data_IF_626863939465
#
_entry.id   IF_626863939465
#
_cell.length_a   1.000
_cell.length_b   1.000
_cell.length_c   1.000
_cell.angle_alpha   90.00
_cell.angle_beta   90.00
_cell.angle_gamma   90.00
#
_symmetry.space_group_name_H-M   'P 1'
#
loop_
_entity.id
_entity.type
_entity.pdbx_description
1 polymer ?
#
# COMPACT_ATOMS: atom_id res chain seq x y z
N UNK A 1 11.63 -5.53 -11.62
CA UNK A 1 10.50 -5.03 -11.60
C UNK A 1 10.33 -4.45 -10.16
N UNK A 2 9.64 -3.93 -10.29
CA UNK A 2 9.60 -2.31 -8.88
C UNK A 2 8.15 -1.99 -8.89
N UNK A 3 7.63 -1.68 -7.27
CA UNK A 3 6.82 -1.06 -6.88
C UNK A 3 6.68 0.50 -6.51
N UNK A 4 5.70 1.00 -7.17
CA UNK A 4 6.19 2.86 -6.15
C UNK A 4 4.51 3.12 -5.71
N UNK A 5 4.52 3.66 -4.89
CA UNK A 5 3.29 4.22 -4.19
C UNK A 5 3.11 5.88 -4.50
N UNK A 6 2.19 6.36 -4.95
CA UNK A 6 1.68 7.66 -5.35
C UNK A 6 0.20 7.88 -4.75
N UNK A 7 0.03 9.23 -4.12
CA UNK A 7 -0.60 9.83 -3.89
C UNK A 7 -2.12 9.87 -4.75
N UNK A 8 -3.22 9.64 -4.70
CA UNK A 8 -4.23 9.98 -5.49
C UNK A 8 -5.43 11.31 -5.33
N UNK A 9 -5.42 12.10 -6.33
CA UNK A 9 -5.71 13.42 -5.75
C UNK A 9 -7.27 13.03 -5.70
N UNK A 10 -8.08 13.93 -4.28
CA UNK A 10 -9.50 14.19 -4.39
C UNK A 10 -10.00 13.27 -3.69
N UNK A 11 -9.15 12.91 -2.48
CA UNK A 11 -9.64 12.10 -1.52
C UNK A 11 -9.68 13.18 0.00
N UNK A 12 -9.19 12.65 0.98
CA UNK A 12 -8.93 13.29 2.29
C UNK A 12 -7.29 13.61 2.40
N UNK A 13 -6.50 13.56 1.52
CA UNK A 13 -5.25 14.05 1.82
C UNK A 13 -4.51 12.77 1.36
N UNK A 14 -3.12 13.45 2.02
CA UNK A 14 -1.54 12.46 1.81
C UNK A 14 -1.74 10.91 2.10
N UNK A 15 -2.38 9.94 1.18
CA UNK A 15 -2.68 9.10 1.67
C UNK A 15 -1.17 7.97 1.96
N UNK A 16 -0.17 8.32 1.65
CA UNK A 16 1.36 7.31 1.45
C UNK A 16 1.59 7.87 3.23
N UNK A 17 0.82 8.51 4.06
CA UNK A 17 1.27 8.76 5.09
C UNK A 17 0.61 7.81 6.23
N UNK A 18 0.06 6.67 5.23
CA UNK A 18 -0.62 5.77 5.74
C UNK A 18 0.56 4.33 5.19
N UNK A 19 1.09 4.24 4.65
CA UNK A 19 1.78 3.17 3.89
C UNK A 19 3.35 3.15 5.17
N UNK A 20 3.78 2.36 5.69
CA UNK A 20 5.00 2.15 6.14
C UNK A 20 6.22 1.95 5.63
N UNK A 21 6.04 0.68 4.89
CA UNK A 21 6.66 0.21 3.40
C UNK A 21 5.93 -0.62 2.64
N UNK A 22 6.76 -1.07 1.33
CA UNK A 22 6.22 -1.96 0.31
C UNK A 22 7.07 -2.88 0.65
N UNK A 23 7.04 -3.98 0.38
CA UNK A 23 7.91 -5.25 0.54
C UNK A 23 7.17 -6.61 -0.63
N UNK A 24 8.02 -7.15 -1.13
CA UNK A 24 7.85 -7.95 -2.27
C UNK A 24 7.39 -9.50 -0.99
N UNK A 25 6.32 -10.01 -1.59
CA UNK A 25 5.95 -11.13 -0.60
C UNK A 25 6.67 -12.70 -1.70
N UNK A 26 7.22 -13.40 -1.06
CA UNK A 26 7.82 -14.59 -1.63
C UNK A 26 7.72 -16.01 -0.56
N UNK A 27 6.50 -15.60 0.41
CA UNK A 27 6.20 -16.59 1.69
C UNK A 27 5.57 -17.75 0.62
N UNK A 28 5.40 -17.72 -0.65
CA UNK A 28 4.35 -19.28 -1.31
C UNK A 28 2.90 -19.08 -1.65
N UNK A 29 2.08 -19.52 -1.90
CA UNK A 29 0.47 -20.34 -2.14
C UNK A 29 0.67 -19.27 -3.08
N UNK A 30 -0.68 -18.19 -2.88
CA UNK A 30 -1.12 -17.39 -4.46
C UNK A 30 0.09 -16.19 -5.07
N UNK A 31 1.11 -16.65 -4.04
CA UNK A 31 2.45 -15.59 -4.70
C UNK A 31 3.57 -16.52 -4.94
N UNK A 32 4.88 -16.38 -5.91
CA UNK A 32 5.33 -17.09 -6.43
C UNK A 32 6.59 -17.09 -5.39
N UNK A 33 7.39 -17.76 -4.55
CA UNK A 33 8.19 -17.84 -4.15
C UNK A 33 9.96 -17.65 -5.26
N UNK A 34 10.11 -16.55 -5.15
CA UNK A 34 11.00 -16.25 -6.71
C UNK A 34 12.50 -15.78 -5.55
N UNK A 35 13.38 -15.96 -6.30
CA UNK A 35 15.08 -15.01 -6.03
C UNK A 35 15.68 -15.17 -7.38
N UNK A 36 16.86 -13.79 -7.17
CA UNK A 36 16.79 -13.12 -6.41
C UNK A 36 15.88 -11.91 -5.81
N UNK A 37 15.81 -11.52 -4.86
CA UNK A 37 14.78 -10.16 -4.51
C UNK A 37 15.91 -8.91 -4.42
N UNK A 38 15.63 -8.06 -4.50
CA UNK A 38 16.03 -6.30 -4.43
C UNK A 38 15.68 -5.32 -3.44
N UNK A 39 16.35 -4.57 -2.10
CA UNK A 39 16.32 -3.48 -2.03
C UNK A 39 16.21 -2.65 -2.71
N UNK A 40 15.71 -1.36 -3.12
CA UNK A 40 15.98 -0.43 -4.17
C UNK A 40 16.08 0.72 -2.77
N UNK A 41 15.98 0.67 -2.24
CA UNK A 41 15.81 2.39 -1.49
C UNK A 41 16.94 2.09 0.16
N UNK A 42 17.09 1.07 -0.07
CA UNK A 42 18.30 0.38 1.57
C UNK A 42 17.28 0.52 2.33
N UNK A 43 15.85 0.63 2.99
CA UNK A 43 15.29 0.60 3.60
C UNK A 43 15.21 -1.00 4.60
N UNK A 44 16.05 -1.47 4.71
CA UNK A 44 16.29 -3.09 4.63
C UNK A 44 15.02 -4.14 4.16
N UNK A 45 13.95 -3.91 3.14
CA UNK A 45 13.05 -4.53 2.88
C UNK A 45 13.22 -4.90 1.42
N UNK A 46 13.12 -6.11 0.73
CA UNK A 46 13.22 -6.23 -0.59
C UNK A 46 11.91 -5.58 -1.03
N UNK A 47 12.00 -4.54 -2.19
CA UNK A 47 11.11 -4.01 -2.86
C UNK A 47 10.65 -4.79 -4.53
N UNK A 48 12.03 -5.14 -4.74
CA UNK A 48 11.92 -5.25 -6.30
C UNK A 48 12.58 -7.02 -6.51
N UNK A 49 11.81 -7.43 -7.83
CA UNK A 49 12.09 -8.44 -8.68
C UNK A 49 13.09 -7.99 -9.75
N UNK A 50 14.76 -7.99 -9.58
CA UNK A 50 15.89 -7.46 -10.47
C UNK A 50 15.34 -8.50 -11.64
N UNK A 51 15.24 -10.23 -11.52
CA UNK A 51 15.05 -10.47 -12.58
C UNK A 51 13.92 -11.49 -12.64
N UNK A 52 12.60 -12.04 -13.06
CA UNK A 52 11.70 -12.27 -13.16
C UNK A 52 11.05 -12.89 -14.63
N UNK A 53 11.01 -14.23 -14.81
CA UNK A 53 10.32 -15.14 -16.21
C UNK A 53 9.02 -14.56 -16.38
N UNK A 54 8.60 -13.99 -17.76
CA UNK A 54 7.73 -13.84 -18.29
C UNK A 54 6.43 -15.13 -17.74
N UNK A 55 5.45 -14.61 -17.65
CA UNK A 55 4.47 -15.17 -17.00
C UNK A 55 4.13 -15.70 -15.49
N UNK A 56 5.64 -15.40 -14.66
CA UNK A 56 5.58 -15.70 -13.42
C UNK A 56 4.83 -14.93 -12.35
N UNK A 57 3.79 -15.33 -11.79
CA UNK A 57 3.24 -14.08 -11.12
C UNK A 57 3.90 -13.82 -9.82
N UNK A 58 3.91 -12.95 -8.91
CA UNK A 58 4.50 -12.21 -7.94
C UNK A 58 3.30 -11.30 -7.04
N UNK A 59 3.91 -10.83 -5.76
CA UNK A 59 2.93 -10.28 -5.11
C UNK A 59 3.78 -9.23 -3.90
N UNK A 60 3.25 -8.60 -3.42
CA UNK A 60 3.94 -7.47 -2.95
C UNK A 60 3.08 -6.81 -1.68
N UNK A 61 3.51 -6.96 -0.54
CA UNK A 61 3.00 -6.70 0.50
C UNK A 61 2.50 -5.22 0.90
N UNK A 62 1.53 -4.15 1.34
CA UNK A 62 1.37 -3.34 1.87
C UNK A 62 1.22 -2.84 3.11
N UNK A 63 2.51 -2.56 3.96
CA UNK A 63 2.67 -2.47 5.10
C UNK A 63 1.84 -1.14 5.69
N UNK A 64 1.20 -1.11 6.17
CA UNK A 64 0.65 0.08 7.28
C UNK A 64 0.99 0.08 7.89
N UNK A 65 1.04 2.04 8.34
CA UNK A 65 1.81 2.62 9.42
C UNK A 65 0.62 2.97 10.57
N UNK A 66 0.56 2.82 12.05
CA UNK A 66 -0.15 3.27 13.16
C UNK A 66 -0.68 4.47 12.64
N UNK A 67 -2.13 4.97 12.33
CA UNK A 67 -2.07 6.11 12.45
C UNK A 67 -2.07 7.20 14.15
N UNK A 68 -1.13 7.98 13.78
CA UNK A 68 -0.97 9.06 15.00
C UNK A 68 -1.38 10.60 14.24
N UNK A 69 -1.23 10.41 13.33
CA UNK A 69 -1.61 12.34 12.43
C UNK A 69 -2.63 12.32 12.33
N UNK A 70 -3.42 11.64 11.57
CA UNK A 70 -5.06 12.38 10.84
C UNK A 70 -6.31 11.63 12.20
N UNK A 71 -6.43 13.02 12.89
CA UNK A 71 -7.46 12.90 13.96
C UNK A 71 -8.70 12.36 13.03
N UNK A 72 -9.82 11.90 13.79
CA UNK A 72 -10.87 11.52 13.28
C UNK A 72 -12.11 12.74 13.07
N UNK A 73 -12.70 12.61 12.65
CA UNK A 73 -13.77 13.88 12.47
C UNK A 73 -15.47 13.50 12.38
N UNK A 74 -16.60 14.23 12.27
CA UNK A 74 -17.80 13.55 12.16
C UNK A 74 -17.93 12.63 11.18
N UNK A 75 -17.44 13.17 9.99
CA UNK A 75 -17.64 12.14 8.75
C UNK A 75 -16.28 11.51 8.52
N UNK A 76 -16.58 9.98 8.13
CA UNK A 76 -15.64 9.32 7.76
C UNK A 76 -14.68 9.99 6.61
N UNK A 77 -13.49 9.49 7.09
CA UNK A 77 -12.02 10.67 5.72
C UNK A 77 -11.41 9.10 5.37
N UNK A 78 -11.67 9.40 3.60
CA UNK A 78 -11.08 8.25 3.06
C UNK A 78 -10.00 8.52 2.20
N UNK A 79 -9.04 7.96 2.12
CA UNK A 79 -7.09 8.17 1.74
C UNK A 79 -6.81 7.40 0.69
N UNK A 80 -6.56 7.53 -0.99
CA UNK A 80 -6.38 6.70 -1.83
C UNK A 80 -4.52 6.64 -2.34
N UNK A 81 -4.36 5.77 -2.00
CA UNK A 81 -3.07 5.44 -2.66
C UNK A 81 -2.85 4.50 -4.16
N UNK A 82 -2.45 4.89 -5.32
CA UNK A 82 -1.97 4.14 -6.34
C UNK A 82 -0.89 3.30 -6.01
N UNK A 83 -1.13 2.43 -5.92
CA UNK A 83 0.43 1.39 -6.28
C UNK A 83 0.57 1.26 -7.92
N UNK A 84 1.99 1.48 -8.44
CA UNK A 84 2.41 0.97 -9.97
C UNK A 84 3.23 -0.06 -9.98
N UNK A 85 3.42 -0.95 -10.47
CA UNK A 85 3.82 -2.12 -10.53
C UNK A 85 4.99 -1.41 -12.13
N UNK A 86 6.18 -1.54 -12.24
CA UNK A 86 7.27 -1.51 -13.06
C UNK A 86 7.78 -2.35 -13.84
N UNK A 87 7.87 -2.62 -15.18
CA UNK A 87 9.10 -3.48 -15.22
C UNK A 87 10.04 -2.65 -16.73
N UNK A 88 11.31 -2.71 -17.04
CA UNK A 88 12.40 -2.52 -17.77
C UNK A 88 11.48 -0.71 -17.91
N UNK A 89 11.52 -0.05 -16.53
CA UNK A 89 10.42 1.30 -17.12
C UNK A 89 9.26 1.48 -17.65
N UNK A 90 8.20 0.60 -17.49
CA UNK A 90 7.06 0.77 -18.20
C UNK A 90 5.63 0.28 -17.27
N UNK A 91 5.28 1.03 -16.73
CA UNK A 91 4.00 0.18 -16.13
C UNK A 91 3.50 -0.92 -16.58
N UNK A 92 3.34 -1.55 -15.91
CA UNK A 92 2.58 -3.32 -16.10
C UNK A 92 1.41 -3.65 -15.51
N UNK A 93 1.19 -3.34 -14.24
CA UNK A 93 -0.02 -3.07 -13.44
C UNK A 93 -0.21 -1.44 -12.34
N UNK A 94 -1.68 -1.27 -12.27
CA UNK A 94 -2.24 -1.00 -10.94
C UNK A 94 -3.33 -0.87 -10.08
N UNK A 95 -2.89 -0.77 -9.11
CA UNK A 95 -4.24 -0.80 -8.23
C UNK A 95 -4.34 0.33 -7.13
N UNK A 96 -5.58 0.50 -6.96
CA UNK A 96 -5.72 2.14 -5.71
C UNK A 96 -5.94 0.84 -4.65
N UNK A 97 -5.39 1.59 -3.62
CA UNK A 97 -5.75 0.77 -1.90
C UNK A 97 -6.15 2.21 -1.48
N UNK A 98 -6.71 1.87 -0.26
CA UNK A 98 -8.04 3.19 0.73
C UNK A 98 -7.61 2.60 1.73
N UNK A 99 -7.20 3.62 2.63
CA UNK A 99 -7.00 3.95 3.97
C UNK A 99 -8.28 4.98 4.32
N UNK A 100 -8.83 4.26 5.64
CA UNK A 100 -10.23 4.63 6.03
C UNK A 100 -9.40 5.27 7.43
N UNK A 101 -9.97 6.47 7.86
CA UNK A 101 -9.82 6.89 8.97
C UNK A 101 -11.78 7.14 9.54
N UNK A 102 -11.90 6.33 10.17
CA UNK A 102 -13.27 5.88 10.70
C UNK A 102 -13.99 7.43 11.06
N UNK A 103 -14.84 7.73 11.40
CA UNK A 103 -15.67 8.83 11.74
C UNK A 103 -15.49 8.88 13.69
N UNK A 104 -15.62 10.34 14.16
CA UNK A 104 -16.56 10.35 15.65
C UNK A 104 -17.48 9.70 15.43
N UNK A 105 -17.64 8.92 17.24
CA UNK A 105 -19.10 8.41 17.18
C UNK A 105 -19.49 9.48 18.89
N UNK A 106 -20.50 10.59 18.19
CA UNK A 106 -21.51 11.25 19.09
C UNK A 106 -21.39 10.78 20.35
N UNK A 107 -21.20 10.94 21.72
CA UNK A 107 -21.58 10.00 22.86
C UNK A 107 -23.14 9.74 23.04
N UNK A 108 -23.35 10.86 22.36
CA UNK A 108 -25.30 10.78 22.17
C UNK A 108 -25.52 9.74 21.51
N UNK A 109 -25.08 8.97 20.38
CA UNK A 109 -25.37 7.65 19.58
C UNK A 109 -24.12 6.49 20.32
N UNK A 110 -23.80 6.68 21.81
CA UNK A 110 -23.54 5.65 22.27
C UNK A 110 -24.65 4.91 23.47
N UNK A 111 -25.81 5.71 23.60
CA UNK A 111 -26.82 5.30 24.43
C UNK A 111 -28.19 5.08 23.68
N UNK A 112 -28.54 5.61 22.89
CA UNK A 112 -29.79 5.54 22.15
C UNK A 112 -29.77 5.11 20.79
N UNK A 113 -28.45 4.08 20.54
CA UNK A 113 -28.67 3.79 19.16
C UNK A 113 -29.19 2.06 19.39
#
# INVERSE_FOLDING_TARGET
MTIEASDEAGDAGDALQFIDYLEVNTSGGACSAVSPVQDTDDDGRPDAFPSLLPGTPVCWDVVPRDNTTVMPTPEPQVFRARLTVSGDGSPLDARTVYFLVPPEIPELCRIDC
#
